data_IF_077646805211
#
_entry.id   IF_077646805211
#
_cell.length_a   1.000
_cell.length_b   1.000
_cell.length_c   1.000
_cell.angle_alpha   90.00
_cell.angle_beta   90.00
_cell.angle_gamma   90.00
#
_symmetry.space_group_name_H-M   'P 1'
#
loop_
_entity.id
_entity.type
_entity.pdbx_description
1 polymer ?
#
# COMPACT_ATOMS: atom_id res chain seq x y z
N UNK A 1 17.52 -7.65 0.53
CA UNK A 1 17.45 -8.92 -0.01
C UNK A 1 17.82 -8.74 -1.32
N UNK A 2 17.11 -9.95 -2.34
CA UNK A 2 17.40 -9.97 -3.62
C UNK A 2 15.83 -11.00 -4.03
N UNK A 3 15.10 -10.37 -5.08
CA UNK A 3 13.98 -11.42 -5.50
C UNK A 3 15.05 -11.63 -7.03
N UNK A 4 14.56 -13.38 -7.30
CA UNK A 4 14.89 -14.22 -8.36
C UNK A 4 13.77 -14.75 -8.71
N UNK A 5 13.20 -14.58 -10.11
CA UNK A 5 12.43 -15.04 -10.79
C UNK A 5 13.62 -16.65 -11.83
N UNK A 6 12.72 -17.23 -11.41
CA UNK A 6 13.10 -18.74 -12.18
C UNK A 6 11.88 -19.26 -13.25
N UNK A 7 12.01 -19.65 -14.37
CA UNK A 7 10.98 -20.77 -15.69
C UNK A 7 10.26 -21.68 -14.86
N UNK A 8 10.67 -22.21 -13.78
CA UNK A 8 9.84 -23.27 -12.90
C UNK A 8 10.21 -23.46 -12.05
N UNK A 9 9.16 -24.08 -11.43
CA UNK A 9 9.26 -24.41 -9.95
C UNK A 9 10.31 -25.82 -9.52
N UNK A 10 10.97 -26.62 -10.22
CA UNK A 10 12.03 -27.35 -10.48
C UNK A 10 13.61 -27.35 -10.02
N UNK A 11 13.51 -26.08 -10.58
CA UNK A 11 14.41 -25.05 -10.65
C UNK A 11 15.02 -24.94 -9.61
N UNK A 12 13.73 -24.15 -8.91
CA UNK A 12 13.39 -23.45 -7.40
C UNK A 12 13.40 -24.28 -6.42
N UNK A 13 13.57 -25.60 -6.56
CA UNK A 13 13.39 -26.80 -5.34
C UNK A 13 15.12 -27.09 -5.27
N UNK A 14 15.37 -26.95 -7.07
CA UNK A 14 17.08 -27.31 -6.67
C UNK A 14 18.01 -26.28 -6.32
N UNK A 15 17.40 -24.84 -6.10
CA UNK A 15 18.64 -24.20 -5.85
C UNK A 15 17.86 -23.77 -4.41
N UNK A 16 17.00 -24.39 -3.68
CA UNK A 16 16.51 -24.17 -2.30
C UNK A 16 17.14 -25.17 -1.72
N UNK A 17 17.04 -26.30 -2.23
CA UNK A 17 18.07 -27.95 -1.63
C UNK A 17 19.54 -27.88 -1.70
N UNK A 18 20.28 -26.73 -2.35
CA UNK A 18 21.68 -26.40 -2.37
C UNK A 18 21.79 -25.21 -1.52
N UNK A 19 20.94 -24.33 -1.11
CA UNK A 19 20.77 -23.11 -0.54
C UNK A 19 20.70 -23.31 1.12
N UNK A 20 21.53 -23.26 2.03
CA UNK A 20 21.73 -23.14 3.54
C UNK A 20 19.59 -23.09 4.03
N UNK A 21 19.48 -24.12 4.95
CA UNK A 21 18.24 -23.97 5.58
C UNK A 21 17.76 -23.55 6.12
N UNK A 22 17.38 -22.13 6.11
CA UNK A 22 16.76 -21.26 6.71
C UNK A 22 15.63 -20.53 7.31
N UNK A 23 15.01 -21.60 6.46
CA UNK A 23 13.44 -21.29 6.12
C UNK A 23 13.37 -20.07 5.91
N UNK A 24 12.18 -19.10 6.47
CA UNK A 24 11.84 -17.93 6.10
C UNK A 24 12.08 -17.11 7.32
N UNK A 25 13.49 -17.40 8.26
CA UNK A 25 13.95 -16.56 9.52
C UNK A 25 13.35 -16.88 10.99
N UNK A 26 13.90 -16.59 11.65
CA UNK A 26 13.36 -17.23 13.16
C UNK A 26 12.16 -16.16 13.31
N UNK A 27 12.01 -15.05 13.17
CA UNK A 27 11.35 -14.39 13.86
C UNK A 27 9.46 -14.15 13.54
N UNK A 28 8.88 -15.54 12.78
CA UNK A 28 8.12 -15.71 12.77
C UNK A 28 7.27 -17.27 13.51
N UNK A 29 8.52 -17.49 14.27
CA UNK A 29 7.85 -18.88 14.57
C UNK A 29 7.81 -19.90 13.93
N UNK A 30 8.17 -20.16 12.84
CA UNK A 30 8.46 -21.48 12.04
C UNK A 30 9.77 -22.36 12.44
N UNK A 31 9.68 -23.28 11.27
CA UNK A 31 10.72 -23.77 11.65
C UNK A 31 11.97 -23.36 10.34
N UNK A 32 12.88 -23.85 10.91
CA UNK A 32 14.46 -23.38 10.24
C UNK A 32 14.81 -24.81 9.18
N UNK A 33 13.41 -24.62 8.10
CA UNK A 33 14.52 -25.63 6.82
C UNK A 33 13.77 -25.19 5.50
N UNK A 34 14.54 -26.20 4.80
CA UNK A 34 13.92 -25.97 3.08
C UNK A 34 12.43 -26.38 2.99
N UNK A 35 11.56 -27.08 3.76
CA UNK A 35 10.28 -27.14 4.10
C UNK A 35 9.82 -25.76 4.22
N UNK A 36 10.43 -25.06 5.24
CA UNK A 36 9.59 -23.41 5.31
C UNK A 36 9.83 -22.87 4.00
N UNK A 37 10.96 -23.08 3.56
CA UNK A 37 11.49 -22.20 2.40
C UNK A 37 10.37 -22.33 1.04
N UNK A 38 9.71 -23.50 1.32
CA UNK A 38 9.12 -23.86 0.31
C UNK A 38 7.06 -24.33 0.43
N UNK A 39 7.28 -23.56 1.55
CA UNK A 39 5.79 -24.08 2.28
C UNK A 39 4.85 -22.86 1.39
N UNK A 40 3.67 -22.96 1.08
CA UNK A 40 2.83 -22.29 0.53
C UNK A 40 2.40 -21.09 1.60
N UNK A 41 2.07 -19.73 0.94
CA UNK A 41 1.55 -18.65 2.17
C UNK A 41 0.38 -19.37 2.90
N UNK A 42 -0.41 -20.27 2.61
CA UNK A 42 -1.70 -20.68 3.67
C UNK A 42 -0.99 -21.65 4.26
N UNK A 43 0.35 -22.40 4.41
CA UNK A 43 0.95 -23.12 5.13
C UNK A 43 1.92 -22.63 6.27
N UNK A 44 2.25 -21.13 5.89
CA UNK A 44 3.18 -20.32 6.77
C UNK A 44 2.11 -19.88 7.59
N UNK A 45 1.13 -19.21 7.24
CA UNK A 45 0.26 -18.68 8.00
C UNK A 45 -0.33 -19.21 8.97
N UNK A 46 -0.57 -20.88 8.91
CA UNK A 46 -1.35 -21.85 9.69
C UNK A 46 -0.02 -22.16 10.41
N UNK A 47 0.86 -22.44 10.17
CA UNK A 47 1.88 -22.59 10.79
C UNK A 47 2.74 -22.22 12.07
N UNK A 48 2.53 -20.50 11.70
CA UNK A 48 3.12 -20.01 12.60
C UNK A 48 2.40 -19.66 13.50
N UNK A 49 3.12 -18.92 14.68
CA UNK A 49 2.68 -18.21 16.13
C UNK A 49 2.00 -17.11 16.33
N UNK A 50 2.77 -16.02 15.25
CA UNK A 50 2.32 -14.92 14.92
C UNK A 50 1.02 -14.47 15.05
N UNK A 51 0.12 -14.64 14.48
CA UNK A 51 -1.32 -14.53 14.88
C UNK A 51 -1.79 -14.39 16.61
N UNK A 52 -0.60 -15.35 17.25
CA UNK A 52 -1.31 -15.47 18.27
C UNK A 52 -0.49 -14.38 18.95
N UNK A 53 0.80 -14.55 19.13
CA UNK A 53 1.47 -13.09 19.49
C UNK A 53 0.89 -11.74 19.22
N UNK A 54 0.63 -11.76 18.30
CA UNK A 54 -0.43 -10.22 17.68
C UNK A 54 -1.69 -9.98 18.59
N UNK A 55 -2.54 -11.49 18.80
CA UNK A 55 -3.89 -10.96 19.72
C UNK A 55 -3.11 -11.24 21.31
N UNK A 56 -2.04 -11.30 21.91
CA UNK A 56 -1.58 -11.27 22.80
C UNK A 56 -0.75 -10.04 22.83
N UNK A 57 -0.82 -8.92 21.97
CA UNK A 57 -0.21 -7.73 22.20
C UNK A 57 1.11 -8.03 22.15
N UNK A 58 1.86 -9.10 22.22
CA UNK A 58 3.71 -9.06 21.43
C UNK A 58 3.96 -8.45 20.24
N UNK A 59 3.15 -8.60 19.60
CA UNK A 59 3.96 -7.67 18.19
C UNK A 59 2.95 -6.67 18.23
N UNK A 60 2.92 -5.89 17.42
CA UNK A 60 1.72 -4.40 16.63
C UNK A 60 1.04 -4.83 15.58
N UNK A 61 0.06 -3.97 15.08
CA UNK A 61 -0.39 -4.35 14.00
C UNK A 61 0.48 -4.11 12.33
N UNK A 62 1.25 -3.35 13.00
CA UNK A 62 2.27 -2.85 11.56
C UNK A 62 2.91 -4.13 11.82
N UNK A 63 3.32 -4.86 12.53
CA UNK A 63 4.41 -6.12 12.69
C UNK A 63 3.56 -6.57 12.53
N UNK A 64 2.47 -7.30 12.79
CA UNK A 64 1.66 -8.30 11.87
C UNK A 64 1.39 -8.15 10.56
N UNK A 65 0.93 -6.98 10.05
CA UNK A 65 0.50 -6.43 8.52
C UNK A 65 1.58 -6.36 8.23
N UNK A 66 3.07 -6.25 8.32
CA UNK A 66 3.94 -6.32 7.76
C UNK A 66 4.73 -7.69 7.54
N UNK A 67 4.09 -8.99 8.44
CA UNK A 67 3.94 -10.30 8.54
C UNK A 67 3.36 -11.25 7.48
N UNK A 68 1.95 -10.31 7.40
CA UNK A 68 0.74 -10.69 6.74
C UNK A 68 1.58 -10.54 4.59
N UNK A 69 1.87 -9.83 4.92
CA UNK A 69 2.40 -9.30 3.52
C UNK A 69 3.88 -10.08 3.09
N UNK A 70 4.49 -10.35 3.77
CA UNK A 70 6.03 -11.11 3.83
C UNK A 70 5.39 -12.07 3.30
N UNK A 71 4.67 -12.88 4.03
CA UNK A 71 4.11 -14.58 3.73
C UNK A 71 3.16 -14.48 2.42
N UNK A 72 2.24 -13.60 1.89
CA UNK A 72 2.01 -13.52 0.82
C UNK A 72 2.64 -13.50 -0.13
N UNK A 73 3.91 -13.49 -0.28
CA UNK A 73 5.22 -13.13 -1.08
C UNK A 73 4.97 -11.74 -1.80
N UNK A 74 4.47 -10.86 -0.82
CA UNK A 74 4.79 -9.20 -1.30
C UNK A 74 6.39 -8.80 -0.85
N UNK A 75 7.04 -7.99 -1.16
CA UNK A 75 8.37 -7.84 -1.48
C UNK A 75 8.41 -6.07 -2.02
N UNK A 76 9.24 -5.73 -1.13
CA UNK A 76 10.04 -4.17 -1.77
C UNK A 76 10.79 -3.96 -3.11
N UNK A 77 11.39 -5.75 -3.55
CA UNK A 77 12.03 -5.66 -5.17
C UNK A 77 10.85 -5.75 -5.91
N UNK A 78 9.95 -5.83 -5.98
CA UNK A 78 9.05 -6.02 -7.47
C UNK A 78 7.44 -5.02 -6.54
N UNK A 79 7.57 -3.28 -7.32
CA UNK A 79 6.80 -2.81 -7.41
C UNK A 79 5.12 -3.57 -7.33
N UNK A 80 5.15 -3.95 -8.41
CA UNK A 80 3.48 -4.51 -8.72
C UNK A 80 3.35 -5.83 -7.50
N UNK A 81 4.17 -5.77 -6.77
CA UNK A 81 3.76 -6.90 -5.44
C UNK A 81 4.16 -6.33 -4.43
N UNK A 82 4.01 -4.92 -3.96
CA UNK A 82 4.37 -4.10 -2.83
C UNK A 82 3.75 -4.18 -1.30
N UNK A 83 4.13 -4.23 -0.66
CA UNK A 83 3.13 -4.45 0.36
C UNK A 83 2.31 -3.38 0.52
N UNK A 84 1.12 -3.99 1.06
CA UNK A 84 -0.16 -2.97 1.26
C UNK A 84 -0.71 -2.68 2.37
N UNK A 85 -1.12 -1.66 2.73
CA UNK A 85 -1.72 -0.91 4.41
C UNK A 85 -2.92 -0.38 4.43
N UNK A 86 -3.67 -0.73 4.68
CA UNK A 86 -5.08 -0.03 4.90
C UNK A 86 -4.87 1.60 5.13
N UNK A 87 -6.06 1.75 4.47
CA UNK A 87 -6.32 3.33 4.73
C UNK A 87 -7.10 3.18 6.24
N UNK A 88 -6.86 4.25 7.38
CA UNK A 88 -7.61 4.00 8.77
C UNK A 88 -8.31 5.11 8.66
N UNK A 89 -7.50 6.60 9.02
CA UNK A 89 -7.87 7.54 9.02
C UNK A 89 -8.74 8.01 8.04
N UNK A 90 -10.08 8.57 8.21
CA UNK A 90 -10.94 8.87 7.15
C UNK A 90 -11.08 10.42 7.44
N UNK A 91 -10.70 11.41 8.33
CA UNK A 91 -11.08 12.30 8.62
C UNK A 91 -9.70 12.99 8.30
N UNK A 92 -9.51 13.63 6.97
CA UNK A 92 -8.33 15.14 6.64
C UNK A 92 -8.64 16.37 6.36
N UNK A 93 -10.05 16.74 7.22
CA UNK A 93 -10.28 18.34 6.95
C UNK A 93 -10.41 19.10 7.97
N UNK A 94 -10.72 18.17 9.21
CA UNK A 94 -10.56 18.89 10.38
C UNK A 94 -9.06 19.40 11.28
N UNK A 95 -9.74 20.63 11.74
CA UNK A 95 -8.35 21.33 12.46
C UNK A 95 -7.79 20.53 13.32
N UNK A 96 -8.32 19.54 14.50
CA UNK A 96 -7.87 18.28 15.55
C UNK A 96 -8.72 17.03 14.62
N UNK A 97 -7.76 15.81 15.06
CA UNK A 97 -8.24 14.94 15.07
C UNK A 97 -8.09 14.28 16.18
N UNK A 98 -9.49 13.87 16.94
CA UNK A 98 -9.97 12.83 18.25
C UNK A 98 -9.93 11.71 17.80
N UNK A 99 -8.66 11.01 18.41
CA UNK A 99 -8.59 9.22 18.09
C UNK A 99 -9.74 8.69 19.19
N UNK A 100 -10.35 8.89 19.79
CA UNK A 100 -11.24 8.50 20.58
C UNK A 100 -12.80 8.39 19.57
N UNK A 101 -12.83 9.16 18.53
CA UNK A 101 -13.65 9.70 18.15
C UNK A 101 -14.08 8.35 16.88
N UNK A 102 -15.03 7.07 17.03
CA UNK A 102 -15.07 6.55 16.26
C UNK A 102 -15.19 7.07 14.72
N UNK A 103 -15.86 8.34 14.50
CA UNK A 103 -16.27 8.46 13.21
C UNK A 103 -14.62 9.43 12.26
N UNK A 104 -13.55 9.53 13.21
CA UNK A 104 -12.93 9.72 12.79
C UNK A 104 -11.82 8.55 11.13
N UNK A 105 -12.36 7.16 11.57
CA UNK A 105 -12.13 5.94 11.20
C UNK A 105 -12.82 5.30 10.34
N UNK A 106 -12.01 4.97 9.11
CA UNK A 106 -12.60 4.09 8.25
C UNK A 106 -13.16 2.77 8.75
N UNK A 107 -14.35 2.27 8.31
CA UNK A 107 -14.55 1.05 8.53
C UNK A 107 -13.71 -0.08 7.45
N UNK A 108 -13.29 -1.07 8.20
CA UNK A 108 -12.21 -1.70 7.91
C UNK A 108 -13.09 -3.11 7.44
N UNK A 109 -14.03 -3.33 7.64
CA UNK A 109 -14.68 -4.32 7.28
C UNK A 109 -15.52 -4.20 5.78
N UNK A 110 -14.93 -2.87 4.94
CA UNK A 110 -15.52 -2.79 3.41
C UNK A 110 -13.96 -2.45 2.62
N UNK A 111 -14.17 -2.88 1.42
CA UNK A 111 -13.16 -2.38 0.63
C UNK A 111 -13.44 -0.60 0.20
N UNK A 112 -12.08 -0.15 -0.42
CA UNK A 112 -12.26 1.16 -0.96
C UNK A 112 -13.86 1.53 -1.27
N UNK A 113 -13.79 0.95 -2.60
CA UNK A 113 -14.79 1.17 -3.44
C UNK A 113 -16.33 0.70 -2.78
N UNK A 114 -16.75 0.38 -1.84
CA UNK A 114 -17.57 0.23 -0.99
C UNK A 114 -18.21 0.68 0.26
N UNK A 115 -17.27 1.84 0.74
CA UNK A 115 -17.17 3.03 1.50
C UNK A 115 -18.28 4.07 1.52
N UNK A 116 -18.49 4.46 0.40
CA UNK A 116 -19.80 5.24 -0.05
C UNK A 116 -20.54 4.46 -0.70
N UNK A 117 -22.11 5.02 -0.62
CA UNK A 117 -22.88 4.14 -0.20
C UNK A 117 -23.27 4.05 -2.33
N UNK A 118 -23.09 5.19 -2.79
CA UNK A 118 -24.01 5.28 -3.67
C UNK A 118 -22.69 4.81 -4.93
N UNK A 119 -21.44 4.83 -4.64
CA UNK A 119 -20.04 4.66 -5.20
C UNK A 119 -19.99 2.61 -5.10
N UNK A 120 -20.90 2.12 -4.35
CA UNK A 120 -21.12 0.76 -4.11
C UNK A 120 -22.10 0.40 -4.88
N UNK A 121 -23.26 1.15 -4.77
CA UNK A 121 -24.18 0.48 -5.74
C UNK A 121 -24.24 0.59 -7.60
N UNK A 122 -23.63 1.52 -7.73
CA UNK A 122 -22.31 1.66 -8.88
C UNK A 122 -21.37 0.71 -8.89
N UNK A 123 -20.57 0.45 -8.73
CA UNK A 123 -19.87 -1.26 -8.38
C UNK A 123 -20.92 -2.70 -8.96
N UNK A 124 -21.90 -2.32 -7.65
CA UNK A 124 -22.99 -3.58 -7.52
C UNK A 124 -23.31 -3.48 -8.59
N UNK A 125 -23.90 -2.56 -9.66
CA UNK A 125 -24.83 -2.36 -10.80
C UNK A 125 -24.01 -3.18 -11.81
N UNK A 126 -22.66 -2.47 -12.15
CA UNK A 126 -21.53 -2.63 -13.10
C UNK A 126 -21.40 -4.18 -13.18
N UNK A 127 -21.11 -4.94 -12.20
CA UNK A 127 -20.91 -6.21 -11.73
C UNK A 127 -22.56 -7.12 -12.40
N UNK A 128 -23.34 -7.11 -11.99
CA UNK A 128 -24.60 -7.55 -12.17
C UNK A 128 -25.15 -7.48 -13.76
N UNK A 129 -24.83 -6.15 -13.99
CA UNK A 129 -25.45 -5.84 -15.72
C UNK A 129 -23.60 -6.48 -16.64
N UNK A 130 -22.95 -7.53 -16.20
CA UNK A 130 -21.90 -7.47 -16.99
C UNK A 130 -22.40 -8.32 -18.55
N UNK A 131 -22.10 -7.73 -19.49
CA UNK A 131 -21.96 -8.97 -20.65
C UNK A 131 -21.13 -8.76 -21.64
N UNK A 132 -20.27 -9.66 -21.02
CA UNK A 132 -18.91 -10.20 -21.53
C UNK A 132 -18.35 -11.58 -21.58
N UNK A 133 -18.79 -12.82 -22.17
CA UNK A 133 -18.47 -13.96 -22.14
C UNK A 133 -16.99 -14.26 -22.05
N UNK A 134 -16.31 -13.33 -22.65
CA UNK A 134 -14.66 -13.64 -22.44
C UNK A 134 -13.71 -13.40 -21.09
N UNK A 135 -14.67 -12.50 -19.97
CA UNK A 135 -13.92 -11.98 -18.84
C UNK A 135 -15.09 -12.41 -17.83
N UNK A 136 -14.68 -12.92 -16.76
CA UNK A 136 -15.40 -13.02 -15.63
C UNK A 136 -16.22 -11.73 -14.97
N UNK A 137 -17.66 -11.45 -14.28
CA UNK A 137 -17.85 -10.02 -13.83
C UNK A 137 -17.08 -9.65 -12.91
N UNK A 138 -16.73 -8.21 -12.52
CA UNK A 138 -16.25 -7.54 -11.55
C UNK A 138 -16.31 -6.31 -11.41
N UNK A 139 -16.31 -6.08 -9.97
CA UNK A 139 -16.69 -4.50 -9.56
C UNK A 139 -15.59 -3.57 -9.85
N UNK A 140 -14.82 -3.72 -9.80
CA UNK A 140 -13.56 -2.78 -9.89
C UNK A 140 -12.44 -3.06 -11.27
N UNK A 141 -12.54 -2.23 -11.91
CA UNK A 141 -11.43 -2.87 -13.15
C UNK A 141 -10.00 -1.82 -13.36
N UNK A 142 -9.86 -1.21 -11.89
CA UNK A 142 -8.70 -0.75 -11.13
C UNK A 142 -8.25 -1.75 -9.87
N UNK A 143 -6.72 -1.47 -9.56
CA UNK A 143 -6.12 -2.54 -8.66
C UNK A 143 -5.81 -1.71 -7.01
N UNK A 144 -6.22 -2.46 -5.72
CA UNK A 144 -5.01 -1.32 -5.23
C UNK A 144 -4.12 -1.03 -4.71
N UNK A 145 -3.49 -1.61 -5.32
CA UNK A 145 -2.01 -1.63 -5.19
C UNK A 145 -1.02 -2.31 -6.64
N UNK A 146 -0.55 -1.14 -6.81
CA UNK A 146 -0.03 -1.45 -8.43
C UNK A 146 1.30 -0.59 -8.44
N UNK A 147 2.28 -0.73 -8.88
CA UNK A 147 3.43 -0.28 -9.18
C UNK A 147 3.62 1.27 -9.21
N UNK A 148 2.52 1.80 -10.34
CA UNK A 148 2.22 3.18 -10.28
C UNK A 148 2.16 4.14 -9.34
N UNK A 149 1.18 3.48 -8.45
CA UNK A 149 0.61 4.03 -6.79
C UNK A 149 1.93 4.32 -6.11
N UNK A 150 2.61 3.47 -5.61
CA UNK A 150 3.80 3.29 -5.26
C UNK A 150 4.68 3.98 -5.53
N UNK A 151 5.32 4.29 -6.70
CA UNK A 151 6.08 5.63 -7.67
C UNK A 151 5.15 6.84 -7.24
N UNK A 152 3.86 7.25 -7.38
CA UNK A 152 3.04 8.36 -7.11
C UNK A 152 3.54 8.47 -5.85
N UNK A 153 3.38 7.97 -4.66
CA UNK A 153 3.26 8.01 -3.04
C UNK A 153 4.86 8.28 -2.96
N UNK A 154 5.61 7.71 -3.73
CA UNK A 154 7.16 8.01 -3.10
C UNK A 154 7.79 9.00 -3.89
N UNK A 155 7.43 9.59 -5.04
CA UNK A 155 7.28 10.35 -5.85
C UNK A 155 8.91 11.03 -5.94
N UNK A 156 8.84 11.83 -4.62
CA UNK A 156 10.22 12.68 -3.33
C UNK A 156 11.25 12.12 -3.45
N UNK A 157 11.17 10.74 -3.45
CA UNK A 157 12.31 9.74 -2.63
C UNK A 157 13.13 9.61 -3.74
N UNK A 158 14.67 9.29 -4.06
CA UNK A 158 15.53 8.41 -5.06
C UNK A 158 15.16 6.98 -3.92
N UNK A 159 15.35 6.20 -5.11
CA UNK A 159 15.68 6.10 -6.48
C UNK A 159 13.79 5.89 -7.30
N UNK A 160 12.84 6.55 -6.28
CA UNK A 160 11.70 6.00 -6.76
C UNK A 160 11.46 7.35 -7.86
N UNK A 161 11.82 8.85 -8.16
CA UNK A 161 11.53 9.21 -8.66
C UNK A 161 12.60 9.14 -9.94
N UNK A 162 13.43 8.81 -9.73
CA UNK A 162 14.07 8.24 -11.67
C UNK A 162 12.88 7.12 -11.83
N UNK A 163 12.88 6.36 -11.53
CA UNK A 163 11.43 5.48 -11.90
C UNK A 163 10.57 5.65 -12.13
N UNK A 164 9.95 6.65 -11.51
CA UNK A 164 8.69 7.80 -12.05
C UNK A 164 9.23 8.10 -13.29
N UNK A 165 10.32 9.02 -13.72
CA UNK A 165 9.97 9.47 -14.60
C UNK A 165 10.39 8.60 -15.85
N UNK A 166 11.33 7.52 -15.79
CA UNK A 166 11.20 6.72 -16.86
C UNK A 166 9.88 6.03 -17.10
N UNK A 167 9.03 5.46 -16.47
CA UNK A 167 7.70 5.09 -16.88
C UNK A 167 7.46 6.68 -17.33
N UNK A 168 7.57 7.59 -17.38
CA UNK A 168 7.18 8.96 -17.81
C UNK A 168 7.57 9.67 -18.96
N UNK A 169 8.38 8.76 -19.61
CA UNK A 169 9.55 9.45 -21.00
C UNK A 169 10.24 10.62 -20.53
N UNK A 170 10.61 9.99 -19.23
CA UNK A 170 11.63 10.95 -18.94
C UNK A 170 11.51 12.35 -17.92
N UNK A 171 10.07 12.66 -17.87
CA UNK A 171 9.07 13.92 -17.21
C UNK A 171 8.04 13.70 -16.18
N UNK A 172 8.11 14.38 -15.48
CA UNK A 172 6.81 14.48 -14.39
C UNK A 172 6.10 14.38 -15.17
N UNK A 173 4.41 13.92 -14.29
CA UNK A 173 3.22 14.13 -14.83
C UNK A 173 2.39 15.02 -14.64
N UNK A 174 1.60 15.58 -15.13
CA UNK A 174 0.52 16.63 -14.88
C UNK A 174 0.36 16.64 -13.73
N UNK A 175 0.70 18.40 -12.89
CA UNK A 175 1.02 18.47 -11.50
C UNK A 175 -0.40 18.48 -10.84
N UNK A 176 -1.36 18.32 -11.41
CA UNK A 176 -2.72 17.74 -10.82
C UNK A 176 -3.44 16.41 -10.98
N UNK A 177 -2.45 15.61 -11.47
CA UNK A 177 -2.35 13.85 -10.91
C UNK A 177 -1.51 14.24 -9.93
N UNK A 178 -0.26 14.24 -9.68
CA UNK A 178 0.67 14.56 -9.08
C UNK A 178 -0.14 14.10 -6.97
N UNK A 179 0.94 13.21 -6.73
CA UNK A 179 0.46 13.19 -4.93
C UNK A 179 0.97 14.39 -4.29
N UNK A 180 0.30 15.40 -4.24
CA UNK A 180 0.24 16.61 -3.89
C UNK A 180 -0.54 16.99 -2.70
N UNK A 181 -1.38 16.01 -2.27
CA UNK A 181 -2.44 16.10 -0.59
C UNK A 181 -2.82 15.09 -0.40
N UNK A 182 -2.74 14.49 1.01
CA UNK A 182 -3.44 13.45 1.66
C UNK A 182 -4.88 13.58 1.64
N UNK A 183 -5.38 14.78 2.14
CA UNK A 183 -6.85 14.84 2.18
C UNK A 183 -7.61 14.93 0.68
N UNK A 184 -6.95 15.62 -0.42
CA UNK A 184 -7.45 15.07 -2.13
C UNK A 184 -6.93 14.08 -2.55
N UNK A 185 -6.42 12.76 -1.72
CA UNK A 185 -6.11 11.61 -2.69
C UNK A 185 -6.91 10.78 -1.65
N UNK A 186 -7.63 10.77 -0.51
CA UNK A 186 -8.72 9.77 0.35
C UNK A 186 -10.02 10.62 -0.10
N UNK A 187 -9.99 11.90 -0.66
CA UNK A 187 -11.21 12.69 -1.19
C UNK A 187 -11.45 11.61 -2.57
N UNK A 188 -11.01 11.72 -3.93
CA UNK A 188 -10.16 10.73 -4.82
C UNK A 188 -10.43 9.34 -4.59
N UNK A 189 -10.30 8.87 -3.67
CA UNK A 189 -10.26 7.41 -3.25
C UNK A 189 -11.64 6.79 -2.65
N UNK A 190 -12.65 8.18 -2.13
CA UNK A 190 -13.71 7.65 -2.39
C UNK A 190 -14.82 8.45 -3.65
N UNK A 191 -14.38 9.21 -4.43
CA UNK A 191 -15.66 9.71 -5.46
C UNK A 191 -15.11 8.98 -7.16
N UNK A 192 -13.94 8.78 -7.39
CA UNK A 192 -13.36 8.35 -8.26
C UNK A 192 -13.71 6.76 -8.63
N UNK A 193 -14.51 6.36 -9.86
CA UNK A 193 -14.64 5.18 -9.73
C UNK A 193 -13.49 4.35 -10.24
N UNK A 194 -12.35 4.70 -10.58
CA UNK A 194 -10.96 4.71 -11.07
C UNK A 194 -10.11 4.36 -10.34
N UNK A 195 -10.40 5.20 -9.29
CA UNK A 195 -10.00 4.51 -8.10
C UNK A 195 -9.88 4.23 -6.59
N UNK A 196 -9.43 2.91 -6.54
CA UNK A 196 -9.78 2.11 -4.98
C UNK A 196 -8.22 1.85 -4.31
N UNK A 197 -7.39 2.82 -4.75
CA UNK A 197 -5.95 2.53 -3.88
C UNK A 197 -6.33 2.60 -2.51
N UNK A 198 -5.22 1.51 -2.01
CA UNK A 198 -4.84 1.22 -0.66
C UNK A 198 -3.44 1.90 -0.48
N UNK A 199 -3.20 2.38 1.30
CA UNK A 199 -1.93 2.78 1.29
C UNK A 199 -0.83 1.56 0.88
N UNK A 200 0.14 2.37 1.31
CA UNK A 200 1.62 1.47 1.51
C UNK A 200 2.09 1.95 3.09
N UNK A 201 2.95 0.35 3.92
CA UNK A 201 3.45 0.79 4.70
C UNK A 201 4.28 2.47 5.42
N UNK A 202 5.18 2.98 4.36
CA UNK A 202 5.97 3.91 4.60
C UNK A 202 4.67 4.98 5.02
N UNK A 203 3.45 5.61 5.14
CA UNK A 203 2.45 6.22 5.36
C UNK A 203 2.57 5.91 7.11
N UNK A 204 3.03 5.10 7.63
CA UNK A 204 3.30 4.95 9.32
C UNK A 204 4.46 4.85 9.75
N UNK A 205 5.29 5.06 8.87
CA UNK A 205 6.96 5.28 9.32
C UNK A 205 8.14 6.08 8.45
N UNK A 206 7.69 6.54 7.42
CA UNK A 206 8.80 7.32 6.33
C UNK A 206 8.21 8.81 6.13
N UNK A 207 8.10 10.00 6.93
CA UNK A 207 7.53 11.20 7.14
C UNK A 207 8.39 11.98 5.57
N UNK A 208 9.96 11.27 5.14
CA UNK A 208 10.71 11.76 4.16
C UNK A 208 9.56 11.71 3.10
N UNK A 209 8.74 10.83 2.51
CA UNK A 209 8.03 10.60 1.57
C UNK A 209 7.21 12.01 1.22
N UNK A 210 6.73 12.72 2.14
CA UNK A 210 5.84 13.72 1.91
C UNK A 210 6.96 14.97 1.83
N UNK A 211 7.94 14.77 1.94
CA UNK A 211 9.00 16.22 1.96
C UNK A 211 9.65 16.37 -0.02
N UNK A 212 9.88 17.20 -0.23
CA UNK A 212 10.42 17.83 -1.30
C UNK A 212 11.87 18.40 -1.15
N UNK A 213 12.43 17.58 -0.71
CA UNK A 213 13.64 17.29 0.42
C UNK A 213 14.97 18.15 -0.93
N UNK A 214 14.66 17.45 -2.10
CA UNK A 214 15.58 17.21 -3.81
C UNK A 214 15.03 18.69 -4.11
N UNK A 215 14.00 19.36 -3.77
CA UNK A 215 14.11 20.78 -4.65
C UNK A 215 13.52 20.26 -6.31
N UNK A 216 12.70 19.07 -6.22
CA UNK A 216 12.07 18.95 -7.46
C UNK A 216 11.24 19.96 -8.09
N UNK A 217 11.45 20.16 -9.39
CA UNK A 217 10.09 21.22 -10.31
C UNK A 217 9.12 20.29 -10.70
N UNK A 218 8.09 20.21 -9.71
CA UNK A 218 6.64 19.26 -9.92
C UNK A 218 5.29 19.80 -10.41
N UNK A 219 6.02 21.43 -10.87
CA UNK A 219 5.24 22.47 -11.49
C UNK A 219 4.06 22.97 -10.85
N UNK A 220 2.75 23.43 -11.44
CA UNK A 220 1.50 24.13 -11.13
C UNK A 220 0.56 23.70 -11.78
N UNK A 221 -0.49 23.54 -10.85
CA UNK A 221 -1.70 23.22 -11.07
C UNK A 221 -2.24 23.80 -11.76
N UNK A 222 -3.79 23.70 -12.28
CA UNK A 222 -4.16 24.12 -13.10
C UNK A 222 -4.66 25.35 -12.11
N UNK A 223 -5.00 25.26 -10.96
CA UNK A 223 -5.34 26.53 -9.87
C UNK A 223 -4.57 27.58 -9.71
N UNK A 224 -3.41 27.64 -10.11
CA UNK A 224 -2.45 28.19 -9.98
C UNK A 224 -1.18 27.78 -8.77
N UNK A 225 -1.51 26.44 -8.00
CA UNK A 225 -0.87 26.20 -7.10
C UNK A 225 0.40 25.15 -7.17
N UNK A 226 1.79 26.12 -6.45
CA UNK A 226 3.19 24.78 -6.89
C UNK A 226 2.97 24.02 -6.20
N UNK A 227 3.73 22.75 -6.93
CA UNK A 227 3.04 21.16 -6.17
C UNK A 227 4.66 21.53 -5.67
N UNK A 228 4.76 20.85 -4.38
CA UNK A 228 6.56 20.52 -3.97
C UNK A 228 6.17 19.66 -2.80
N UNK A 229 6.12 20.38 -1.79
CA UNK A 229 5.67 19.44 -0.08
C UNK A 229 4.38 18.84 -0.43
N UNK A 230 4.34 17.61 0.09
CA UNK A 230 2.96 17.27 0.36
C UNK A 230 1.92 17.79 1.17
N UNK A 231 0.94 18.39 0.66
CA UNK A 231 -0.23 19.09 2.01
C UNK A 231 -1.05 18.12 3.13
N UNK A 232 -0.36 18.09 4.19
CA UNK A 232 -0.53 17.76 4.62
C UNK A 232 -2.44 18.12 5.83
N UNK A 233 -3.20 17.24 6.41
CA UNK A 233 -4.19 17.59 7.19
C UNK A 233 -3.75 18.49 7.79
N UNK A 234 -4.83 19.47 8.67
CA UNK A 234 -4.88 20.08 9.23
C UNK A 234 -3.90 20.46 10.75
N UNK A 235 -4.56 18.83 11.38
CA UNK A 235 -4.63 18.24 12.96
C UNK A 235 -3.27 18.06 12.61
N UNK A 236 -1.74 18.14 11.58
CA UNK A 236 -0.84 17.87 11.45
C UNK A 236 0.02 18.53 11.02
N UNK A 237 1.17 19.63 11.51
CA UNK A 237 1.94 20.37 11.42
C UNK A 237 3.12 19.93 10.62
N UNK A 238 3.13 18.79 10.60
CA UNK A 238 4.85 18.65 10.50
C UNK A 238 4.67 17.14 9.52
N UNK A 239 5.15 16.30 8.78
CA UNK A 239 5.38 14.91 8.03
C UNK A 239 5.79 13.86 9.27
N UNK A 240 6.45 14.33 10.61
CA UNK A 240 6.46 13.48 11.39
C UNK A 240 5.64 13.34 12.45
N UNK A 241 4.56 14.29 12.57
CA UNK A 241 3.59 14.70 13.27
C UNK A 241 2.70 13.79 12.78
N UNK A 242 1.95 13.83 11.38
CA UNK A 242 0.92 12.92 10.81
C UNK A 242 1.77 11.65 10.66
N UNK A 243 3.16 11.16 10.49
CA UNK A 243 3.03 9.96 11.06
C UNK A 243 3.24 9.06 12.18
N UNK A 244 3.19 9.86 12.90
CA UNK A 244 3.52 9.81 14.69
C UNK A 244 1.89 9.08 14.69
N UNK A 245 0.75 10.45 14.10
CA UNK A 245 -0.62 10.15 14.93
C UNK A 245 -0.70 9.03 14.03
N UNK A 246 -0.78 8.53 12.36
CA UNK A 246 -0.91 7.11 11.94
C UNK A 246 -0.48 5.93 12.33
N UNK A 247 0.49 6.14 13.69
CA UNK A 247 0.81 5.36 13.94
C UNK A 247 0.28 4.45 15.74
N UNK A 248 -0.19 5.47 15.90
CA UNK A 248 -0.87 5.50 17.50
C UNK A 248 -2.52 4.40 17.37
#
# INVERSE_FOLDING_TARGET
SIFLAFENTETLRRIVSALPPVGIGSKYGLARSRATTLASPRQLFTQSNMTQRWQRREISNFDYLMYLNTISGRTYNDLNQYPIFPWIIANYTSEELELNEPSNYRDLSKPIGALDPNRKAYFDERYASWEDDSQPPFHYGTHYSTAAFVLSYLLRLEPFTTLFLHLQDGKFDHPDRLFSSIGRTWDNCQRNTSDVKELIPEFFYLPEMFENSNHFNLGVTEDGEEVGEVKLPKWAMTPEQFVRIHRQ
#
